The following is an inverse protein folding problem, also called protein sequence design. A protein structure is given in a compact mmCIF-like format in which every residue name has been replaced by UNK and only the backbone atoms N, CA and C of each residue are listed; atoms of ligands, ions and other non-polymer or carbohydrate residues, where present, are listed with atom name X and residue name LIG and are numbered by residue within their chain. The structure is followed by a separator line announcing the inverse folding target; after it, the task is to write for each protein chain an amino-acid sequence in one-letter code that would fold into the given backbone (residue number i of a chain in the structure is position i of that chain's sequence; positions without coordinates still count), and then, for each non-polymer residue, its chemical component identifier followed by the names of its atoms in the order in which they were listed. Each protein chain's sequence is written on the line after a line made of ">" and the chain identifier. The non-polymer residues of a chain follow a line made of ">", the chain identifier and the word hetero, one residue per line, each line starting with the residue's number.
data_IF_316483216256
#
_entry.id   IF_316483216256
#
_cell.length_a   1.000
_cell.length_b   1.000
_cell.length_c   1.000
_cell.angle_alpha   90.00
_cell.angle_beta   90.00
_cell.angle_gamma   90.00
#
_symmetry.space_group_name_H-M   'P 1'
#
loop_
_entity.id
_entity.type
_entity.pdbx_description
1 polymer ?
#
# COMPACT_ATOMS: atom_id res chain seq x y z
N UNK A 1 9.58 -5.31 7.51
CA UNK A 1 8.16 -5.01 6.69
C UNK A 1 8.62 -3.63 5.79
N UNK A 2 7.72 -3.64 4.73
CA UNK A 2 7.36 -2.65 4.07
C UNK A 2 6.37 -1.39 4.15
N UNK A 3 6.58 -0.70 3.68
CA UNK A 3 5.08 0.77 4.02
C UNK A 3 5.47 1.43 2.73
N UNK A 4 4.46 1.71 2.24
CA UNK A 4 3.93 2.89 0.99
C UNK A 4 2.88 3.59 0.65
N UNK A 5 2.91 4.72 0.52
CA UNK A 5 2.04 5.91 0.43
C UNK A 5 1.89 6.36 -0.89
N UNK A 6 1.00 7.19 -1.36
CA UNK A 6 0.43 7.86 -2.47
C UNK A 6 1.21 6.68 -3.62
N UNK A 7 2.39 7.85 -4.52
CA UNK A 7 2.87 7.42 -5.70
C UNK A 7 4.20 6.32 -5.24
N UNK A 8 4.83 5.59 -4.15
CA UNK A 8 5.20 5.03 -3.52
C UNK A 8 4.78 3.65 -3.85
N UNK A 9 3.88 3.86 -4.20
CA UNK A 9 3.38 1.69 -4.72
C UNK A 9 4.35 1.85 -6.31
N UNK A 10 4.96 2.59 -6.78
CA UNK A 10 5.50 2.55 -8.33
C UNK A 10 6.92 1.69 -8.09
N UNK A 11 7.44 1.78 -6.36
CA UNK A 11 8.59 1.38 -6.20
C UNK A 11 8.43 -0.56 -5.93
N UNK A 12 7.00 -0.51 -5.46
CA UNK A 12 6.75 -2.12 -5.55
C UNK A 12 6.53 -2.98 -7.00
N UNK A 13 5.94 -1.76 -7.62
CA UNK A 13 5.52 -2.21 -8.88
C UNK A 13 6.77 -2.65 -9.55
N UNK A 14 8.00 -2.18 -9.93
CA UNK A 14 8.84 -1.90 -10.32
C UNK A 14 9.87 -2.80 -10.41
N UNK A 15 9.33 -3.39 -8.85
CA UNK A 15 10.12 -4.75 -8.20
C UNK A 15 9.73 -5.54 -8.43
N UNK A 16 8.36 -5.73 -8.73
CA UNK A 16 7.67 -7.02 -9.30
C UNK A 16 6.71 -8.12 -7.79
N UNK A 17 6.58 -7.11 -7.41
CA UNK A 17 6.11 -8.17 -5.79
C UNK A 17 5.03 -7.65 -5.46
N UNK A 18 4.05 -7.24 -6.10
CA UNK A 18 3.12 -6.93 -6.34
C UNK A 18 1.90 -8.07 -6.68
N UNK A 19 2.01 -8.68 -7.46
CA UNK A 19 1.01 -10.21 -7.59
C UNK A 19 0.60 -10.49 -6.38
N UNK A 20 -0.56 -10.63 -6.34
CA UNK A 20 -1.26 -11.44 -5.40
C UNK A 20 -1.26 -10.29 -3.97
N UNK A 21 -1.46 -9.46 -3.98
CA UNK A 21 -1.16 -8.21 -3.11
C UNK A 21 -2.37 -8.00 -2.82
N UNK A 22 -2.95 -7.49 -1.38
CA UNK A 22 -4.27 -6.24 -1.29
C UNK A 22 -3.27 -5.15 -0.72
N UNK A 23 -3.34 -4.20 -1.75
CA UNK A 23 -3.09 -2.99 -1.68
C UNK A 23 -3.48 -1.84 -1.93
N UNK A 24 -3.48 -0.37 -1.61
CA UNK A 24 -4.03 0.72 -1.80
C UNK A 24 -2.64 1.64 -2.34
N UNK A 25 -3.20 2.71 -3.43
CA UNK A 25 -2.63 3.96 -3.84
C UNK A 25 -3.27 5.34 -3.99
N UNK A 26 -2.59 6.35 -4.05
CA UNK A 26 -2.89 7.06 -4.66
C UNK A 26 -4.08 6.75 -6.03
N UNK A 27 -5.01 7.61 -6.43
CA UNK A 27 -6.09 7.17 -7.29
C UNK A 27 -5.40 7.34 -8.74
N UNK A 28 -4.77 8.05 -8.78
CA UNK A 28 -3.89 8.17 -10.09
C UNK A 28 -3.15 7.21 -10.13
N UNK A 29 -2.69 6.42 -9.80
CA UNK A 29 -1.95 5.16 -10.53
C UNK A 29 -2.37 3.93 -9.82
N UNK A 30 -3.65 3.96 -9.51
CA UNK A 30 -4.96 2.37 -9.11
C UNK A 30 -4.53 1.74 -10.75
N UNK A 31 -4.92 1.98 -11.52
CA UNK A 31 -4.50 1.61 -12.77
C UNK A 31 -3.30 0.63 -12.62
N UNK A 32 -2.08 0.68 -12.78
CA UNK A 32 -0.85 0.48 -12.35
C UNK A 32 -0.58 -0.36 -11.43
N UNK A 33 -1.15 -0.23 -10.44
CA UNK A 33 -1.17 -1.22 -9.55
C UNK A 33 -1.78 -2.29 -9.69
N UNK A 34 -3.16 -2.50 -10.26
CA UNK A 34 -4.01 -3.31 -10.64
C UNK A 34 -3.39 -4.46 -12.01
N UNK A 35 -2.39 -3.69 -12.48
CA UNK A 35 -1.87 -4.16 -13.79
C UNK A 35 -0.65 -5.18 -13.47
N UNK A 36 -0.35 -4.40 -12.25
CA UNK A 36 0.93 -4.97 -11.72
C UNK A 36 0.06 -6.72 -10.85
N UNK A 37 -0.81 -6.62 -10.92
CA UNK A 37 -1.36 -8.28 -10.21
C UNK A 37 -1.97 -8.14 -8.62
N UNK A 38 -1.75 -6.85 -8.58
CA UNK A 38 -2.60 -6.43 -7.14
C UNK A 38 -4.07 -6.48 -6.80
N UNK A 39 -4.66 -6.53 -5.67
CA UNK A 39 -5.85 -6.32 -5.40
C UNK A 39 -6.44 -4.72 -5.23
N UNK A 40 -6.23 -3.88 -5.92
CA UNK A 40 -6.47 -2.58 -5.37
C UNK A 40 -7.91 -2.64 -4.01
N UNK A 41 -7.76 -2.04 -3.31
CA UNK A 41 -8.73 -1.49 -2.18
C UNK A 41 -8.92 -0.38 -2.26
N UNK A 42 -9.58 0.15 -2.12
CA UNK A 42 -9.77 2.02 -1.92
C UNK A 42 -10.74 1.97 -0.46
N UNK A 43 -9.13 2.43 0.40
CA UNK A 43 -9.38 2.14 2.15
C UNK A 43 -7.93 3.09 2.37
N UNK A 44 -8.29 3.82 3.78
CA UNK A 44 -7.53 4.54 4.35
C UNK A 44 -5.96 3.94 4.66
N UNK A 45 -6.03 2.72 4.82
CA UNK A 45 -4.79 1.75 5.15
C UNK A 45 -4.78 0.31 4.97
N UNK A 46 -4.25 -0.71 4.08
CA UNK A 46 -4.52 -1.76 3.83
C UNK A 46 -3.50 -2.75 4.44
N UNK A 47 -3.32 -3.43 5.36
CA UNK A 47 -2.51 -4.20 5.53
C UNK A 47 -2.49 -5.96 5.01
N UNK A 48 -1.18 -6.21 4.70
CA UNK A 48 -1.13 -7.53 3.80
C UNK A 48 -0.05 -8.39 4.21
N UNK A 49 -0.08 -9.29 5.62
CA UNK A 49 1.45 -9.57 6.19
C UNK A 49 2.13 -8.30 6.49
N UNK A 50 3.73 -8.50 5.63
CA UNK A 50 4.13 -7.37 6.46
C UNK A 50 4.00 -6.22 5.46
N UNK A 51 3.21 -5.83 4.24
CA UNK A 51 3.21 -4.77 3.60
C UNK A 51 1.68 -4.19 3.82
N UNK A 52 2.52 -2.43 4.21
CA UNK A 52 1.79 -1.50 4.91
C UNK A 52 1.00 -0.57 3.69
N UNK A 53 -0.24 -0.15 3.30
CA UNK A 53 0.05 0.77 2.41
C UNK A 53 -1.28 1.23 2.33
N UNK A 54 -0.97 3.15 2.17
CA UNK A 54 -2.15 4.05 2.22
C UNK A 54 -2.17 5.04 1.06
N UNK A 55 -3.36 6.11 1.01
CA UNK A 55 -3.50 6.16 -0.46
C UNK A 55 -2.93 7.80 -0.25
N UNK A 56 -3.33 8.86 0.39
CA UNK A 56 -2.66 9.95 0.53
C UNK A 56 -2.12 10.06 2.07
N UNK A 57 -1.65 11.52 2.53
CA UNK A 57 -1.24 11.92 3.58
C UNK A 57 -2.62 12.01 4.12
N UNK A 58 -3.87 12.59 3.71
CA UNK A 58 -4.62 12.46 4.50
C UNK A 58 -5.22 11.40 5.36
N UNK A 59 -4.60 9.72 5.13
CA UNK A 59 -4.93 8.94 5.73
C UNK A 59 -3.70 8.45 6.81
N UNK A 60 -3.03 9.67 7.14
CA UNK A 60 -1.85 9.52 7.90
C UNK A 60 -1.94 8.71 9.27
N UNK A 61 -3.28 9.83 9.78
CA UNK A 61 -3.68 9.03 11.16
C UNK A 61 -3.96 7.75 11.10
N UNK A 62 -4.30 6.68 9.99
CA UNK A 62 -4.63 5.86 10.34
C UNK A 62 -3.11 4.75 9.65
N UNK A 63 -2.16 5.09 8.53
CA UNK A 63 -1.41 4.80 8.08
C UNK A 63 -0.05 4.60 9.01
N UNK A 64 0.06 5.70 10.10
CA UNK A 64 1.19 5.61 11.45
C UNK A 64 0.96 4.62 12.38
N UNK A 65 -0.11 4.29 13.00
CA UNK A 65 -0.75 3.61 13.84
C UNK A 65 -0.69 1.74 13.23
N UNK A 66 -0.52 1.71 11.61
CA UNK A 66 -0.51 0.32 11.23
C UNK A 66 0.62 0.30 11.25
N UNK A 67 1.58 1.15 11.03
CA UNK A 67 3.14 0.76 10.73
C UNK A 67 4.06 0.45 12.08
N UNK A 68 3.43 1.28 12.90
CA UNK A 68 3.99 1.04 14.70
C UNK A 68 3.52 0.09 15.12
N UNK A 69 1.92 -0.47 15.03
CA UNK A 69 1.62 -1.53 15.48
C UNK A 69 2.28 -3.07 14.74
N UNK A 70 2.69 -2.95 13.26
CA UNK A 70 3.36 -3.80 12.59
C UNK A 70 4.63 -4.26 13.25
N UNK A 71 5.50 -3.08 13.38
CA UNK A 71 6.76 -3.26 14.27
C UNK A 71 6.98 -3.65 15.66
N UNK A 72 5.93 -4.02 16.06
CA UNK A 72 5.81 -4.84 17.70
C UNK A 72 5.75 -6.26 17.45
N UNK A 73 5.50 -6.79 16.40
CA UNK A 73 5.89 -7.99 15.97
C UNK A 73 6.95 -8.80 16.17
#
# INVERSE_FOLDING_TARGET
>A
MVASICHGAWVLISAEIMKGKRATCVSAIKDDLINAGATYLDQEVVVDGNLVTSRTPQDLPSFLPAIIAALKK
#
